data_IF_781270067011
#
_entry.id   IF_781270067011
#
_cell.length_a   1.000
_cell.length_b   1.000
_cell.length_c   1.000
_cell.angle_alpha   90.00
_cell.angle_beta   90.00
_cell.angle_gamma   90.00
#
_symmetry.space_group_name_H-M   'P 1'
#
loop_
_entity.id
_entity.type
_entity.pdbx_description
1 polymer ?
#
# COMPACT_ATOMS: atom_id res chain seq x y z
N UNK A 1 4.44 27.83 -13.14
CA UNK A 1 3.32 26.97 -13.00
C UNK A 1 4.17 25.54 -11.41
N UNK A 2 4.38 25.81 -10.10
CA UNK A 2 5.16 25.34 -9.13
C UNK A 2 4.15 23.96 -8.82
N UNK A 3 5.17 22.75 -9.33
CA UNK A 3 4.96 21.52 -8.72
C UNK A 3 5.45 21.30 -7.20
N UNK A 4 6.11 22.77 -6.58
CA UNK A 4 6.95 22.23 -5.27
C UNK A 4 6.59 21.85 -4.28
N UNK A 5 6.89 20.20 -4.07
CA UNK A 5 6.48 19.66 -2.76
C UNK A 5 6.36 17.94 -3.52
N UNK A 6 5.47 17.88 -4.38
CA UNK A 6 5.15 16.60 -5.56
C UNK A 6 6.08 16.10 -5.85
N UNK A 7 6.48 14.20 -6.07
CA UNK A 7 7.05 13.73 -6.51
C UNK A 7 6.81 13.44 -7.64
N UNK A 8 5.44 14.04 -8.31
CA UNK A 8 4.87 13.36 -9.56
C UNK A 8 3.70 14.80 -10.07
N UNK A 9 2.98 14.84 -11.02
CA UNK A 9 1.81 15.23 -11.35
C UNK A 9 0.85 14.47 -10.35
N UNK A 10 -0.23 15.35 -9.77
CA UNK A 10 -1.47 15.03 -8.75
C UNK A 10 -2.76 15.63 -9.19
N UNK A 11 -3.98 15.06 -9.13
CA UNK A 11 -4.80 15.65 -9.51
C UNK A 11 -5.14 17.04 -8.13
N UNK A 12 -5.78 18.04 -8.95
CA UNK A 12 -5.91 19.51 -8.27
C UNK A 12 -7.51 19.21 -8.18
N UNK A 13 -8.43 18.61 -8.17
CA UNK A 13 -9.69 18.39 -8.01
C UNK A 13 -9.92 16.99 -7.91
N UNK A 14 -10.83 16.64 -7.25
CA UNK A 14 -11.55 15.68 -6.63
C UNK A 14 -12.98 15.82 -6.40
N UNK A 15 -13.89 15.15 -7.43
CA UNK A 15 -15.26 15.09 -7.60
C UNK A 15 -15.84 14.91 -6.25
N UNK A 16 -15.87 15.07 -5.26
CA UNK A 16 -16.11 14.38 -3.99
C UNK A 16 -16.76 15.45 -2.80
N UNK A 17 -17.50 15.39 -2.46
CA UNK A 17 -17.54 16.35 -1.05
C UNK A 17 -16.62 16.11 0.19
N UNK A 18 -16.04 17.35 0.97
CA UNK A 18 -15.07 16.99 1.96
C UNK A 18 -15.65 16.58 3.45
N UNK A 19 -17.12 15.79 3.33
CA UNK A 19 -18.09 14.84 4.17
C UNK A 19 -17.74 13.76 3.90
N UNK A 20 -17.42 13.23 2.97
CA UNK A 20 -17.33 12.00 2.00
C UNK A 20 -15.70 11.90 2.68
N UNK A 21 -14.47 12.22 2.41
CA UNK A 21 -13.69 12.46 2.96
C UNK A 21 -13.17 12.02 4.09
N UNK A 22 -12.20 11.24 4.15
CA UNK A 22 -11.37 11.17 5.55
C UNK A 22 -9.67 11.06 5.59
N UNK A 23 -9.18 11.56 6.57
CA UNK A 23 -7.43 11.33 6.75
C UNK A 23 -7.14 10.02 7.47
N UNK A 24 -6.76 9.28 6.98
CA UNK A 24 -6.16 8.07 7.47
C UNK A 24 -5.27 8.47 8.93
N UNK A 25 -5.17 7.88 9.91
CA UNK A 25 -4.75 8.13 10.75
C UNK A 25 -3.24 7.69 10.97
N UNK A 26 -1.81 7.97 10.73
CA UNK A 26 -0.76 7.54 10.47
C UNK A 26 0.25 6.82 11.32
N UNK A 27 -0.70 6.42 12.92
CA UNK A 27 -1.12 5.48 13.14
C UNK A 27 -0.90 3.61 13.57
N UNK A 28 -2.11 3.85 12.19
CA UNK A 28 -2.17 2.21 11.29
C UNK A 28 -0.50 1.69 10.24
N UNK A 29 0.23 3.26 10.28
CA UNK A 29 0.99 3.15 9.34
C UNK A 29 1.99 2.36 9.98
N UNK A 30 2.25 3.06 11.09
CA UNK A 30 3.50 2.18 12.38
C UNK A 30 3.21 0.95 12.50
N UNK A 31 1.68 1.21 12.61
CA UNK A 31 1.34 -0.31 13.02
C UNK A 31 1.86 -1.23 12.23
N UNK A 32 0.81 -1.25 11.16
CA UNK A 32 1.03 -2.01 10.15
C UNK A 32 2.83 -2.68 9.58
N UNK A 33 3.35 -0.95 9.68
CA UNK A 33 5.12 -1.68 9.68
C UNK A 33 5.57 -2.19 10.62
N UNK A 34 5.34 -1.87 11.85
CA UNK A 34 6.22 -2.31 12.89
C UNK A 34 6.06 -3.54 13.85
N UNK A 35 4.79 -3.58 13.83
CA UNK A 35 3.69 -4.58 14.75
C UNK A 35 3.42 -5.98 13.48
N UNK A 36 3.01 -5.67 12.33
CA UNK A 36 2.36 -6.73 11.35
C UNK A 36 3.63 -7.15 10.40
N UNK A 37 4.40 -6.63 9.90
CA UNK A 37 5.55 -6.57 9.16
C UNK A 37 6.52 -6.72 9.81
N UNK A 38 6.89 -6.34 11.51
CA UNK A 38 8.48 -6.98 11.65
C UNK A 38 9.69 -5.56 11.53
N UNK A 39 9.18 -4.40 10.51
CA UNK A 39 10.17 -3.92 9.96
C UNK A 39 10.95 -3.11 11.18
N UNK A 40 12.11 -2.86 11.03
CA UNK A 40 13.27 -2.26 12.04
C UNK A 40 12.63 -1.10 12.76
N UNK A 41 12.36 -0.53 13.33
CA UNK A 41 11.61 0.40 14.74
C UNK A 41 12.51 1.77 14.55
N UNK A 42 13.87 1.60 14.48
CA UNK A 42 14.68 3.26 14.62
C UNK A 42 14.15 3.96 15.24
N UNK A 43 13.32 3.73 16.62
CA UNK A 43 12.88 5.09 17.36
C UNK A 43 11.22 5.64 16.87
N UNK A 44 10.65 4.63 16.13
CA UNK A 44 9.25 4.83 15.23
C UNK A 44 9.88 5.48 13.99
N UNK A 45 10.87 5.90 13.44
CA UNK A 45 11.12 6.28 12.20
C UNK A 45 11.12 5.46 11.22
N UNK A 46 10.11 5.63 10.48
CA UNK A 46 10.13 5.47 9.09
C UNK A 46 11.21 5.63 7.95
N UNK A 47 12.16 4.91 7.47
CA UNK A 47 12.82 5.39 6.71
C UNK A 47 12.43 5.16 5.16
N UNK A 48 13.93 5.23 4.06
CA UNK A 48 13.59 4.39 2.95
C UNK A 48 13.68 3.00 3.03
N UNK A 49 12.41 2.50 2.88
CA UNK A 49 12.55 0.35 2.46
C UNK A 49 11.83 0.27 3.94
N UNK A 50 11.16 1.30 5.49
CA UNK A 50 10.25 0.98 6.09
C UNK A 50 8.69 1.63 5.95
N UNK A 51 8.46 1.14 4.91
CA UNK A 51 6.68 2.00 4.04
C UNK A 51 6.20 0.87 4.06
N UNK A 52 5.46 0.54 4.52
CA UNK A 52 4.18 -0.77 4.32
C UNK A 52 3.83 -0.25 2.98
N UNK A 53 3.31 -1.34 2.71
CA UNK A 53 2.52 -1.04 0.91
C UNK A 53 0.57 -0.63 1.57
N UNK A 54 0.34 -0.15 0.50
CA UNK A 54 -0.63 0.35 0.73
C UNK A 54 -2.28 -0.84 1.40
N UNK A 55 -1.76 -2.08 0.62
CA UNK A 55 -2.93 -2.75 1.37
C UNK A 55 -2.35 -3.53 2.64
N UNK A 56 -1.43 -3.61 3.10
CA UNK A 56 -1.25 -3.67 4.62
C UNK A 56 -1.53 -2.69 5.59
N UNK A 57 -1.99 -1.69 5.58
CA UNK A 57 -2.33 -0.75 6.12
C UNK A 57 -3.60 -0.48 5.93
N UNK A 58 -4.17 -0.84 5.04
CA UNK A 58 -5.71 -0.87 4.73
C UNK A 58 -6.77 -2.32 5.85
N UNK A 59 -5.96 -2.89 5.90
CA UNK A 59 -5.58 -4.13 6.55
C UNK A 59 -5.87 -3.89 7.85
N UNK A 60 -4.15 -3.29 8.22
CA UNK A 60 -4.31 -3.00 10.01
C UNK A 60 -5.69 -1.86 9.90
N UNK A 61 -5.88 -0.84 9.40
CA UNK A 61 -7.14 -0.43 9.53
C UNK A 61 -8.23 -1.23 10.07
N UNK A 62 -8.56 -2.09 8.93
CA UNK A 62 -9.82 -2.86 8.83
C UNK A 62 -9.98 -3.90 10.62
N UNK A 63 -8.62 -4.15 11.15
CA UNK A 63 -8.67 -5.28 12.28
C UNK A 63 -8.75 -4.44 13.08
N UNK A 64 -9.09 -3.42 13.12
CA UNK A 64 -9.73 -2.06 14.43
C UNK A 64 -11.04 -1.64 14.47
N UNK A 65 -11.23 -1.96 13.28
CA UNK A 65 -12.68 -0.92 12.65
C UNK A 65 -13.83 -2.14 12.50
N UNK A 66 -13.30 -3.72 12.54
CA UNK A 66 -14.38 -4.47 11.76
C UNK A 66 -14.25 -5.68 12.97
N UNK A 67 -15.66 -6.27 13.32
CA UNK A 67 -14.79 -7.54 13.80
C UNK A 67 -14.30 -8.59 13.36
N UNK A 68 -14.77 -8.98 11.96
CA UNK A 68 -14.45 -10.02 11.36
C UNK A 68 -13.77 -9.02 9.59
N UNK A 69 -12.71 -9.58 9.22
CA UNK A 69 -12.02 -9.13 7.98
C UNK A 69 -11.33 -10.32 7.48
N UNK A 70 -12.08 -10.10 6.11
CA UNK A 70 -11.86 -11.31 4.93
C UNK A 70 -11.35 -10.44 3.84
N UNK A 71 -9.83 -10.97 3.20
CA UNK A 71 -8.94 -10.37 2.83
C UNK A 71 -8.81 -11.04 1.18
N UNK A 72 -9.30 -10.69 -0.43
CA UNK A 72 -9.27 -10.85 -1.32
C UNK A 72 -8.06 -9.88 -1.74
N UNK A 73 -7.42 -10.56 -3.24
CA UNK A 73 -6.59 -9.97 -4.27
C UNK A 73 -5.29 -9.74 -3.20
N UNK A 74 -4.68 -10.14 -2.34
CA UNK A 74 -3.79 -9.70 -1.34
C UNK A 74 -2.74 -10.97 -1.81
N UNK A 75 -1.41 -10.96 -1.72
CA UNK A 75 -0.29 -11.35 -2.35
C UNK A 75 -0.36 -11.85 -4.10
N UNK A 76 1.05 -12.49 -3.81
CA UNK A 76 1.30 -12.94 -5.43
C UNK A 76 1.31 -14.51 -5.68
N UNK A 77 0.77 -15.17 -6.40
CA UNK A 77 1.54 -16.48 -6.86
C UNK A 77 2.23 -16.69 -7.56
N UNK A 78 3.77 -16.77 -7.35
CA UNK A 78 4.75 -16.54 -8.37
C UNK A 78 4.72 -17.89 -9.10
N UNK A 79 4.11 -19.03 -8.82
CA UNK A 79 3.80 -20.45 -9.80
C UNK A 79 2.65 -20.21 -10.61
N UNK A 80 2.03 -19.26 -10.93
CA UNK A 80 1.51 -18.81 -12.48
C UNK A 80 1.48 -17.65 -13.17
N UNK A 81 2.86 -17.40 -13.84
CA UNK A 81 3.72 -16.76 -14.43
C UNK A 81 2.73 -15.96 -15.50
N UNK A 82 1.81 -16.43 -16.31
CA UNK A 82 0.79 -15.72 -17.14
C UNK A 82 -0.34 -15.37 -16.32
N UNK A 83 -0.68 -15.71 -15.15
CA UNK A 83 -1.64 -14.75 -13.96
C UNK A 83 -1.49 -13.31 -14.55
N UNK A 84 -2.31 -12.49 -14.66
CA UNK A 84 -2.64 -11.22 -14.60
C UNK A 84 -1.81 -10.43 -13.35
N UNK A 85 -0.87 -9.48 -13.70
CA UNK A 85 -0.44 -9.14 -12.25
C UNK A 85 -1.50 -8.11 -11.30
N UNK A 86 -2.15 -7.67 -12.05
CA UNK A 86 -3.32 -6.85 -11.22
C UNK A 86 -4.48 -7.44 -11.89
N UNK A 87 -5.79 -7.58 -11.62
CA UNK A 87 -6.32 -8.63 -11.74
C UNK A 87 -7.31 -7.77 -13.03
N UNK A 88 -7.09 -6.68 -12.82
CA UNK A 88 -7.65 -5.82 -14.82
C UNK A 88 -7.27 -5.22 -15.86
N UNK A 89 -5.74 -5.46 -15.41
CA UNK A 89 -4.56 -5.23 -16.38
C UNK A 89 -4.17 -6.65 -17.35
N UNK A 90 -3.19 -6.61 -18.57
CA UNK A 90 -2.75 -7.64 -18.79
C UNK A 90 -1.16 -8.04 -18.94
N UNK A 91 -0.72 -7.06 -17.82
CA UNK A 91 0.65 -7.10 -17.45
C UNK A 91 0.98 -8.11 -16.06
N UNK A 92 1.72 -9.51 -16.83
CA UNK A 92 1.66 -10.96 -16.18
C UNK A 92 2.45 -10.71 -14.89
N UNK A 93 2.15 -11.90 -14.02
CA UNK A 93 2.99 -11.93 -12.71
C UNK A 93 4.52 -12.70 -13.63
N UNK A 94 4.68 -13.00 -14.28
CA UNK A 94 6.63 -13.06 -15.44
C UNK A 94 7.21 -11.88 -15.08
N UNK A 95 6.29 -10.09 -15.11
CA UNK A 95 7.46 -9.15 -15.08
C UNK A 95 8.12 -9.16 -13.89
N UNK A 96 7.41 -9.80 -13.02
CA UNK A 96 7.79 -9.35 -11.32
C UNK A 96 9.57 -9.94 -11.31
N UNK A 97 9.96 -11.11 -11.98
CA UNK A 97 10.90 -11.66 -12.26
C UNK A 97 12.04 -10.95 -12.67
N UNK A 98 11.51 -10.09 -13.68
CA UNK A 98 12.59 -9.30 -14.14
C UNK A 98 13.24 -8.19 -13.62
N UNK A 99 12.85 -7.73 -12.05
CA UNK A 99 13.58 -6.76 -11.41
C UNK A 99 14.61 -7.64 -10.27
N UNK A 100 15.94 -7.53 -10.94
CA UNK A 100 16.45 -8.00 -9.62
C UNK A 100 16.62 -7.58 -8.36
N UNK A 101 17.02 -8.18 -7.17
CA UNK A 101 16.84 -7.69 -5.92
C UNK A 101 18.45 -7.21 -6.09
N UNK A 102 18.65 -6.12 -7.02
CA UNK A 102 19.70 -5.23 -6.26
C UNK A 102 20.32 -4.86 -4.70
#
# INVERSE_FOLDING_TARGET
HSTNGFWKSVARHIPREPSEMRILNPYFIQEAAFRFIGLPHNNGKMGRGNIPTLGTVAITMALHNCDEVDVAGFGYDMSTPHAPLHYYEKIKMAAIKQVPVT
#
